data_IF_663128717395
#
_entry.id   IF_663128717395
#
_cell.length_a   1.000
_cell.length_b   1.000
_cell.length_c   1.000
_cell.angle_alpha   90.00
_cell.angle_beta   90.00
_cell.angle_gamma   90.00
#
_symmetry.space_group_name_H-M   'P 1'
#
loop_
_entity.id
_entity.type
_entity.pdbx_description
1 polymer ?
#
# COMPACT_ATOMS: atom_id res chain seq x y z
N UNK A 1 -13.67 17.24 9.69
CA UNK A 1 -13.18 16.37 8.74
C UNK A 1 -14.91 15.77 8.35
N UNK A 2 -15.67 15.65 9.26
CA UNK A 2 -17.09 14.60 9.12
C UNK A 2 -17.92 15.47 8.57
N UNK A 3 -17.52 17.17 8.84
CA UNK A 3 -18.63 17.88 7.81
C UNK A 3 -17.82 17.95 6.25
N UNK A 4 -16.69 18.04 5.99
CA UNK A 4 -16.37 18.07 4.64
C UNK A 4 -16.71 17.10 4.04
N UNK A 5 -16.17 15.27 4.94
CA UNK A 5 -17.03 14.07 3.71
C UNK A 5 -18.73 13.97 3.51
N UNK A 6 -19.44 15.27 4.60
CA UNK A 6 -20.98 14.82 4.36
C UNK A 6 -21.29 15.88 3.48
N UNK A 7 -20.42 17.53 2.85
CA UNK A 7 -20.80 18.12 1.76
C UNK A 7 -20.08 17.03 0.48
N UNK A 8 -19.12 16.48 0.46
CA UNK A 8 -18.87 15.60 -0.93
C UNK A 8 -20.14 14.43 -0.86
N UNK A 9 -20.50 13.81 -0.47
CA UNK A 9 -21.38 12.83 -0.60
C UNK A 9 -22.55 13.64 -0.86
N UNK A 10 -22.82 14.45 0.32
CA UNK A 10 -24.65 15.08 0.03
C UNK A 10 -24.88 15.95 -2.01
N UNK A 11 -23.50 16.85 -2.44
CA UNK A 11 -23.36 17.14 -3.55
C UNK A 11 -23.36 16.18 -4.53
N UNK A 12 -22.74 15.47 -4.13
CA UNK A 12 -22.59 14.10 -5.31
C UNK A 12 -24.08 13.52 -5.62
N UNK A 13 -24.50 13.11 -4.64
CA UNK A 13 -25.68 12.36 -4.45
C UNK A 13 -27.03 13.64 -5.56
N UNK A 14 -26.84 14.88 -4.82
CA UNK A 14 -27.50 15.90 -5.37
C UNK A 14 -27.54 15.67 -7.08
N UNK A 15 -25.93 15.50 -7.72
CA UNK A 15 -26.04 15.74 -8.60
C UNK A 15 -26.99 14.11 -9.21
N UNK A 16 -26.56 13.11 -9.12
CA UNK A 16 -27.34 12.30 -8.90
C UNK A 16 -28.88 12.36 -9.53
N UNK A 17 -29.39 12.65 -8.16
CA UNK A 17 -30.90 13.04 -8.47
C UNK A 17 -31.41 14.16 -9.11
N UNK A 18 -30.71 15.07 -9.54
CA UNK A 18 -30.84 16.18 -10.54
C UNK A 18 -30.83 15.54 -12.07
N UNK A 19 -29.76 15.00 -12.34
CA UNK A 19 -29.65 13.99 -13.88
C UNK A 19 -30.91 13.10 -13.53
N UNK A 20 -31.20 12.37 -13.08
CA UNK A 20 -32.54 11.74 -12.80
C UNK A 20 -33.46 11.97 -13.36
N UNK A 21 -33.70 13.69 -12.23
CA UNK A 21 -34.73 14.58 -13.06
C UNK A 21 -34.84 15.40 -14.24
N UNK A 22 -33.44 15.12 -15.10
CA UNK A 22 -33.38 15.79 -16.32
C UNK A 22 -32.73 16.66 -16.00
N UNK A 23 -32.66 17.53 -14.98
CA UNK A 23 -32.06 18.66 -14.85
C UNK A 23 -30.60 18.94 -15.22
N UNK A 24 -30.38 18.99 -16.50
CA UNK A 24 -29.06 18.88 -16.70
C UNK A 24 -27.85 20.15 -16.06
N UNK A 25 -27.99 21.17 -16.18
CA UNK A 25 -27.95 22.44 -15.36
C UNK A 25 -27.49 21.99 -14.04
N UNK A 26 -27.98 21.59 -12.73
CA UNK A 26 -28.11 21.69 -11.58
C UNK A 26 -27.53 20.20 -11.43
N UNK A 27 -27.77 19.52 -12.02
CA UNK A 27 -26.64 18.26 -12.13
C UNK A 27 -25.13 18.59 -12.09
N UNK A 28 -24.74 19.58 -13.46
CA UNK A 28 -23.75 19.62 -13.30
C UNK A 28 -22.82 20.22 -12.65
N UNK A 29 -24.08 21.56 -12.02
CA UNK A 29 -23.37 22.16 -10.59
C UNK A 29 -23.05 21.41 -9.82
N UNK A 30 -23.73 20.71 -9.73
CA UNK A 30 -23.68 19.67 -7.84
C UNK A 30 -22.57 18.97 -8.22
N UNK A 31 -22.45 18.11 -9.54
CA UNK A 31 -21.45 17.44 -9.58
C UNK A 31 -19.92 18.23 -10.07
N UNK A 32 -20.08 19.79 -10.18
CA UNK A 32 -18.50 20.32 -10.18
C UNK A 32 -18.03 20.80 -8.49
N UNK A 33 -19.45 20.51 -7.92
CA UNK A 33 -19.19 20.89 -6.30
C UNK A 33 -18.61 20.14 -5.45
N UNK A 34 -19.36 19.15 -5.70
CA UNK A 34 -18.50 17.82 -5.33
C UNK A 34 -17.26 17.50 -5.50
N UNK A 35 -16.42 18.05 -7.09
CA UNK A 35 -15.23 17.96 -6.82
C UNK A 35 -14.84 18.68 -6.40
N UNK A 36 -14.75 20.17 -6.28
CA UNK A 36 -14.53 20.96 -5.61
C UNK A 36 -14.23 20.78 -3.90
N UNK A 37 -15.43 19.90 -3.63
CA UNK A 37 -15.35 19.47 -2.08
C UNK A 37 -14.39 18.56 -1.59
N UNK A 38 -14.07 18.27 -3.02
CA UNK A 38 -12.99 16.54 -2.89
C UNK A 38 -13.55 15.39 -3.08
N UNK A 39 -14.38 15.08 -4.12
CA UNK A 39 -14.61 13.96 -4.32
C UNK A 39 -13.42 13.33 -5.42
N UNK A 40 -13.15 12.56 -5.27
CA UNK A 40 -11.91 11.74 -6.34
C UNK A 40 -12.41 10.37 -6.96
N UNK A 41 -13.56 9.79 -6.61
CA UNK A 41 -13.65 8.34 -7.25
C UNK A 41 -14.53 8.52 -8.30
N UNK A 42 -13.53 8.56 -9.52
CA UNK A 42 -13.33 8.70 -10.92
C UNK A 42 -14.27 7.80 -11.59
N UNK A 43 -13.82 6.15 -11.30
CA UNK A 43 -13.80 5.04 -11.49
C UNK A 43 -15.53 4.55 -11.66
N UNK A 44 -16.50 5.43 -9.77
CA UNK A 44 -17.34 5.42 -9.66
C UNK A 44 -17.98 6.62 -10.48
N UNK A 45 -18.02 7.50 -10.50
CA UNK A 45 -18.63 7.90 -11.32
C UNK A 45 -18.64 8.26 -13.19
N UNK A 46 -17.75 7.52 -13.55
CA UNK A 46 -17.79 6.70 -14.80
C UNK A 46 -18.77 6.12 -15.09
N UNK A 47 -18.99 5.14 -14.01
CA UNK A 47 -19.56 3.94 -14.32
C UNK A 47 -21.37 4.06 -13.43
N UNK A 48 -21.48 5.02 -13.42
CA UNK A 48 -22.51 5.50 -12.24
C UNK A 48 -24.13 5.88 -13.14
N UNK A 49 -24.99 5.02 -13.15
CA UNK A 49 -25.97 5.27 -14.01
C UNK A 49 -26.67 6.56 -14.04
N UNK A 50 -26.68 7.38 -12.99
CA UNK A 50 -27.20 7.92 -12.36
C UNK A 50 -27.10 8.97 -12.92
N UNK A 51 -25.89 9.26 -13.62
CA UNK A 51 -25.20 10.86 -13.98
C UNK A 51 -25.44 10.28 -15.77
N UNK A 52 -26.33 9.30 -16.24
CA UNK A 52 -26.33 9.33 -17.83
C UNK A 52 -26.93 10.48 -18.58
N UNK A 53 -28.17 10.90 -17.89
CA UNK A 53 -29.01 11.95 -18.37
C UNK A 53 -27.92 13.39 -18.75
N UNK A 54 -26.52 13.37 -18.08
CA UNK A 54 -25.82 14.52 -18.33
C UNK A 54 -24.51 14.05 -18.78
N UNK A 55 -23.92 12.93 -19.38
CA UNK A 55 -22.58 12.47 -19.95
C UNK A 55 -22.63 13.23 -20.97
N UNK A 56 -23.40 13.63 -21.99
CA UNK A 56 -23.47 14.53 -23.53
C UNK A 56 -23.14 15.98 -22.91
N UNK A 57 -23.16 16.07 -21.89
CA UNK A 57 -22.96 18.00 -21.55
C UNK A 57 -21.35 18.27 -21.43
N UNK A 58 -21.22 19.31 -22.49
CA UNK A 58 -19.69 19.76 -21.94
C UNK A 58 -19.38 20.12 -20.51
N UNK A 59 -19.60 20.67 -19.94
CA UNK A 59 -19.14 20.96 -18.68
C UNK A 59 -18.66 19.63 -17.76
N UNK A 60 -19.73 18.46 -17.57
CA UNK A 60 -20.00 17.83 -17.21
C UNK A 60 -18.52 16.71 -17.98
N UNK A 61 -18.35 16.51 -19.03
CA UNK A 61 -16.93 16.13 -19.66
C UNK A 61 -15.84 17.26 -19.28
N UNK A 62 -16.09 17.64 -19.13
CA UNK A 62 -14.81 18.70 -18.61
C UNK A 62 -14.48 18.60 -17.25
N UNK A 63 -15.57 18.18 -16.49
CA UNK A 63 -15.59 18.19 -15.05
C UNK A 63 -15.09 16.79 -14.49
N UNK A 64 -15.72 15.72 -15.57
CA UNK A 64 -14.52 14.13 -15.74
C UNK A 64 -13.28 14.41 -16.21
N UNK A 65 -13.26 15.21 -16.40
CA UNK A 65 -11.52 15.30 -17.10
C UNK A 65 -10.59 15.99 -15.94
N UNK A 66 -11.27 17.12 -15.11
CA UNK A 66 -10.91 17.56 -13.71
C UNK A 66 -11.43 16.15 -12.86
N UNK A 67 -11.74 15.38 -13.42
CA UNK A 67 -11.87 14.59 -11.83
C UNK A 67 -10.68 12.68 -12.10
N UNK A 68 -10.56 13.09 -13.11
CA UNK A 68 -9.67 11.71 -13.84
C UNK A 68 -8.29 12.38 -13.48
N UNK A 69 -7.97 13.34 -13.43
CA UNK A 69 -6.65 13.89 -12.85
C UNK A 69 -6.21 13.87 -11.31
N UNK A 70 -7.59 13.63 -10.64
CA UNK A 70 -7.20 13.36 -9.22
C UNK A 70 -7.73 12.31 -8.74
N UNK A 71 -8.79 11.41 -9.52
CA UNK A 71 -9.06 9.93 -9.02
C UNK A 71 -8.94 8.42 -10.08
N UNK A 72 -8.69 9.00 -11.23
CA UNK A 72 -7.64 8.07 -11.97
C UNK A 72 -6.68 7.84 -11.41
N UNK A 73 -6.15 6.60 -10.90
CA UNK A 73 -5.19 6.74 -10.25
C UNK A 73 -3.80 5.70 -11.01
N UNK A 74 -4.82 5.02 -12.01
CA UNK A 74 -3.87 4.18 -12.86
C UNK A 74 -3.35 4.80 -13.86
N UNK A 75 -4.13 6.04 -14.71
CA UNK A 75 -4.36 7.34 -15.05
C UNK A 75 -2.88 8.25 -14.60
N UNK A 76 -3.13 8.65 -13.25
CA UNK A 76 -2.04 9.26 -12.82
C UNK A 76 -0.69 9.03 -12.85
N UNK A 77 -0.81 7.49 -12.46
CA UNK A 77 0.29 6.76 -12.01
C UNK A 77 0.93 6.37 -13.74
N UNK A 78 0.76 6.69 -14.62
CA UNK A 78 1.21 6.62 -15.95
C UNK A 78 1.52 7.28 -16.12
N UNK A 79 1.14 8.99 -15.96
CA UNK A 79 1.72 9.80 -16.03
C UNK A 79 2.51 10.73 -15.20
N UNK A 80 3.16 9.83 -14.22
CA UNK A 80 4.17 10.52 -13.06
C UNK A 80 5.70 10.03 -13.65
N UNK A 81 6.24 11.26 -13.52
CA UNK A 81 7.84 10.66 -13.47
C UNK A 81 8.46 8.97 -13.26
N UNK A 82 9.77 9.01 -13.67
CA UNK A 82 9.85 7.72 -13.33
C UNK A 82 10.89 8.37 -11.74
N UNK A 83 11.10 7.19 -10.71
CA UNK A 83 11.36 8.09 -9.13
C UNK A 83 12.54 8.79 -9.60
N UNK A 84 12.95 9.55 -8.61
CA UNK A 84 14.25 9.87 -9.02
C UNK A 84 15.46 9.63 -8.48
N UNK A 85 16.27 8.68 -9.12
CA UNK A 85 16.98 7.93 -7.88
C UNK A 85 18.52 8.94 -8.10
N UNK A 86 19.07 9.70 -9.14
CA UNK A 86 20.05 10.27 -9.25
C UNK A 86 20.53 11.48 -8.65
N UNK A 87 19.53 12.20 -7.86
CA UNK A 87 19.83 13.41 -7.73
C UNK A 87 19.31 13.45 -5.79
N UNK A 88 19.73 12.51 -5.44
CA UNK A 88 19.60 12.49 -4.17
C UNK A 88 20.73 11.02 -3.46
N UNK A 89 21.07 10.09 -4.27
CA UNK A 89 21.90 9.37 -3.50
C UNK A 89 23.49 9.49 -2.90
N UNK A 90 23.83 10.88 -3.77
CA UNK A 90 25.14 11.59 -3.34
C UNK A 90 25.12 12.04 -2.08
N UNK A 91 23.70 13.18 -1.84
CA UNK A 91 23.97 13.63 -0.75
C UNK A 91 23.17 12.93 0.96
N UNK A 92 22.58 11.63 0.59
CA UNK A 92 22.16 10.83 1.84
C UNK A 92 23.60 9.75 2.19
N UNK A 93 23.53 9.42 3.58
CA UNK A 93 24.02 8.46 4.08
C UNK A 93 23.78 7.14 3.45
N UNK A 94 24.63 6.10 2.99
CA UNK A 94 24.35 4.76 2.80
C UNK A 94 23.68 4.04 3.85
N UNK A 95 22.36 3.65 3.37
CA UNK A 95 21.48 2.45 4.14
C UNK A 95 22.26 1.49 5.11
N UNK A 96 22.15 1.26 6.11
CA UNK A 96 22.58 0.07 7.02
C UNK A 96 21.78 -0.75 7.65
N UNK A 97 22.36 -1.83 7.89
CA UNK A 97 21.59 -2.62 7.80
C UNK A 97 21.77 -3.46 9.66
N UNK A 98 21.09 -3.87 10.64
CA UNK A 98 21.15 -4.13 12.04
C UNK A 98 21.78 -5.33 11.73
N UNK A 99 22.97 -5.71 12.27
CA UNK A 99 23.62 -7.30 12.46
C UNK A 99 22.65 -7.84 12.75
N UNK A 100 22.47 -9.49 12.13
CA UNK A 100 21.92 -10.69 12.14
C UNK A 100 21.83 -11.25 14.04
N UNK A 101 23.23 -10.41 14.24
CA UNK A 101 24.04 -10.96 15.22
C UNK A 101 24.05 -10.23 16.68
N UNK A 102 23.28 -9.17 16.48
CA UNK A 102 22.36 -7.75 17.59
C UNK A 102 21.71 -8.69 18.36
N UNK A 103 21.96 -8.29 19.66
CA UNK A 103 21.24 -8.89 20.87
C UNK A 103 19.66 -8.60 20.60
N UNK A 104 19.03 -7.80 19.83
CA UNK A 104 17.87 -7.42 20.01
C UNK A 104 17.18 -8.55 18.63
N UNK A 105 18.18 -8.81 17.53
CA UNK A 105 17.70 -9.30 16.64
C UNK A 105 18.06 -11.33 17.08
N UNK A 106 18.87 -11.13 17.67
CA UNK A 106 19.39 -12.73 17.82
C UNK A 106 17.63 -12.99 19.66
N UNK A 107 17.44 -11.78 19.99
CA UNK A 107 15.88 -12.64 21.07
C UNK A 107 15.06 -12.50 19.93
N UNK A 108 14.84 -11.79 19.07
CA UNK A 108 13.58 -12.01 18.19
C UNK A 108 13.78 -13.33 17.27
N UNK A 109 14.40 -13.69 17.17
CA UNK A 109 15.17 -14.91 16.28
C UNK A 109 14.64 -16.23 17.22
N UNK A 110 15.43 -16.02 18.74
CA UNK A 110 14.73 -16.71 19.53
C UNK A 110 13.15 -17.23 20.17
N UNK A 111 12.69 -16.00 20.35
CA UNK A 111 11.61 -15.84 20.87
C UNK A 111 10.75 -16.78 19.84
N UNK A 112 10.42 -16.25 18.90
CA UNK A 112 9.45 -16.39 18.05
C UNK A 112 10.19 -18.33 17.31
N UNK A 113 11.32 -18.68 17.43
CA UNK A 113 11.66 -19.66 16.56
C UNK A 113 11.98 -19.76 14.94
N UNK A 114 11.82 -18.52 14.92
CA UNK A 114 11.91 -17.80 13.49
C UNK A 114 12.88 -19.29 12.72
N UNK A 115 13.79 -19.96 12.73
CA UNK A 115 14.27 -20.62 12.30
C UNK A 115 13.56 -22.28 11.60
N UNK A 116 12.82 -22.14 12.83
CA UNK A 116 11.53 -23.71 12.70
C UNK A 116 10.38 -23.02 11.81
N UNK A 117 9.80 -21.94 11.66
CA UNK A 117 9.01 -21.16 11.02
C UNK A 117 9.48 -20.87 9.46
N UNK A 118 10.57 -20.14 9.02
CA UNK A 118 10.97 -20.12 8.02
C UNK A 118 11.57 -21.57 7.28
N UNK A 119 11.47 -22.44 7.73
CA UNK A 119 11.65 -23.97 7.74
C UNK A 119 13.55 -24.39 6.72
N UNK A 120 13.53 -25.85 5.92
CA UNK A 120 14.51 -25.95 5.74
C UNK A 120 14.92 -25.93 4.26
N UNK A 121 13.89 -24.90 3.55
CA UNK A 121 13.73 -24.64 2.27
C UNK A 121 15.00 -23.55 1.76
N UNK A 122 14.80 -23.27 0.37
CA UNK A 122 15.47 -22.50 -0.46
C UNK A 122 15.47 -20.81 0.41
N UNK A 123 16.07 -20.20 0.46
CA UNK A 123 15.63 -18.66 0.41
C UNK A 123 14.21 -18.29 -0.31
N UNK A 124 13.84 -18.49 -1.29
CA UNK A 124 12.75 -17.36 -1.58
C UNK A 124 10.96 -18.49 -0.81
N UNK A 125 11.28 -19.68 -0.32
CA UNK A 125 11.03 -20.52 0.51
C UNK A 125 10.81 -19.95 1.85
N UNK A 126 11.73 -19.49 2.60
CA UNK A 126 12.06 -19.23 4.23
C UNK A 126 11.42 -17.84 3.57
N UNK A 127 11.54 -16.61 2.77
CA UNK A 127 10.93 -15.35 2.66
C UNK A 127 9.79 -15.83 3.08
N UNK A 128 8.93 -16.49 1.96
CA UNK A 128 7.40 -16.27 1.57
C UNK A 128 6.84 -17.01 2.97
N UNK A 129 7.47 -18.15 3.88
CA UNK A 129 7.29 -18.51 4.69
C UNK A 129 7.03 -17.37 6.23
N UNK A 130 8.19 -16.58 6.31
CA UNK A 130 8.04 -15.67 7.25
C UNK A 130 6.81 -14.50 6.96
N UNK A 131 7.09 -14.32 5.47
CA UNK A 131 5.57 -13.42 5.28
C UNK A 131 4.50 -13.63 5.42
N UNK A 132 3.95 -15.32 5.41
CA UNK A 132 2.45 -15.74 5.27
C UNK A 132 2.97 -15.90 7.21
N UNK A 133 3.54 -16.28 8.03
CA UNK A 133 3.94 -16.66 9.40
C UNK A 133 3.41 -15.12 9.90
N UNK A 134 3.79 -13.99 10.07
CA UNK A 134 3.55 -12.58 10.05
C UNK A 134 1.82 -12.08 10.13
N UNK A 135 1.64 -12.23 8.81
CA UNK A 135 0.45 -12.54 8.52
C UNK A 135 -0.70 -13.19 8.71
N UNK A 136 -0.20 -14.23 9.65
CA UNK A 136 -1.14 -15.19 10.30
C UNK A 136 -1.23 -15.47 11.79
N UNK A 137 0.01 -14.07 12.28
CA UNK A 137 0.23 -14.34 13.29
C UNK A 137 -0.91 -12.76 14.16
N UNK A 138 -0.63 -11.87 13.61
CA UNK A 138 -1.04 -10.39 13.97
C UNK A 138 -1.80 -10.05 12.82
N UNK A 139 -3.49 -9.55 13.29
CA UNK A 139 -4.24 -8.61 12.20
C UNK A 139 -4.15 -7.74 11.53
N UNK A 140 -4.06 -7.08 10.52
CA UNK A 140 -4.77 -5.88 10.24
C UNK A 140 -5.61 -5.01 10.78
N UNK A 141 -5.05 -3.52 11.64
CA UNK A 141 -6.38 -2.84 11.93
C UNK A 141 -5.55 -1.33 11.68
N UNK A 142 -5.95 -0.47 10.60
CA UNK A 142 -5.40 0.87 10.13
C UNK A 142 -5.68 1.27 11.24
N UNK A 143 -6.57 1.31 11.65
CA UNK A 143 -7.17 2.51 12.62
C UNK A 143 -6.94 2.15 13.91
N UNK A 144 -6.01 1.27 14.31
CA UNK A 144 -5.35 1.43 15.81
C UNK A 144 -4.25 1.71 16.53
N UNK A 145 -4.42 2.74 17.09
CA UNK A 145 -3.60 3.41 17.37
C UNK A 145 -2.18 2.57 17.54
N UNK A 146 -0.68 3.45 17.30
CA UNK A 146 0.86 3.17 17.37
C UNK A 146 1.10 2.57 19.23
N UNK A 147 1.26 1.29 19.36
CA UNK A 147 2.01 1.13 20.60
C UNK A 147 3.27 1.81 20.92
N UNK A 148 3.58 2.06 22.54
CA UNK A 148 4.58 3.02 23.03
C UNK A 148 6.26 2.31 22.02
N UNK A 149 6.10 0.82 22.40
CA UNK A 149 7.23 0.36 21.80
C UNK A 149 6.70 -0.41 20.53
N UNK A 150 7.40 -0.97 19.58
CA UNK A 150 7.18 -1.21 17.96
C UNK A 150 7.93 -2.43 17.48
N UNK A 151 8.81 -2.58 18.35
CA UNK A 151 9.46 -4.00 18.16
C UNK A 151 8.43 -5.11 17.87
N UNK A 152 9.44 -6.06 17.07
CA UNK A 152 8.19 -7.78 16.87
C UNK A 152 7.74 -8.11 17.61
N UNK A 153 8.49 -8.34 18.84
CA UNK A 153 8.04 -8.99 20.34
C UNK A 153 6.95 -7.61 20.75
N UNK A 154 7.03 -6.76 21.51
CA UNK A 154 6.09 -6.01 21.63
C UNK A 154 4.68 -5.80 20.95
N UNK A 155 4.77 -5.55 19.42
CA UNK A 155 3.62 -6.10 18.64
C UNK A 155 3.16 -7.20 18.83
N UNK A 156 3.85 -8.19 18.72
CA UNK A 156 2.42 -9.48 18.98
C UNK A 156 2.45 -9.77 20.54
N UNK A 157 2.86 -9.15 21.77
CA UNK A 157 2.72 -9.42 22.84
C UNK A 157 1.21 -8.54 23.24
N UNK A 158 1.35 -6.98 22.88
CA UNK A 158 0.03 -6.48 22.88
C UNK A 158 -1.28 -6.57 21.95
N UNK A 159 -0.53 -7.14 20.79
CA UNK A 159 -1.80 -7.91 19.81
C UNK A 159 -2.69 -8.76 20.80
N UNK A 160 -1.74 -9.63 21.13
CA UNK A 160 -2.35 -11.06 22.15
C UNK A 160 -2.93 -10.59 23.76
N UNK A 161 -2.38 -9.76 23.89
CA UNK A 161 -3.12 -9.14 25.50
C UNK A 161 -4.17 -8.33 25.03
N UNK A 162 -4.45 -7.45 23.96
CA UNK A 162 -5.34 -6.59 23.94
C UNK A 162 -6.24 -7.50 22.90
N UNK A 163 -6.40 -8.74 22.59
CA UNK A 163 -7.10 -8.95 21.22
C UNK A 163 -7.43 -7.99 20.12
N UNK A 164 -6.22 -7.32 19.61
CA UNK A 164 -6.05 -6.37 18.41
C UNK A 164 -5.45 -6.57 17.53
N UNK A 165 -5.49 -5.31 16.38
CA UNK A 165 -4.53 -5.59 15.36
C UNK A 165 -3.93 -4.66 15.17
N UNK A 166 -3.28 -4.34 14.75
CA UNK A 166 -2.18 -2.88 14.33
C UNK A 166 -1.86 -2.91 12.39
N UNK A 167 -1.60 -1.84 12.66
CA UNK A 167 -1.55 -1.26 10.94
C UNK A 167 -0.74 -1.39 9.84
N UNK A 168 -0.65 -1.29 8.73
CA UNK A 168 0.55 -1.95 7.98
C UNK A 168 1.96 -1.71 8.04
N UNK A 169 1.88 -0.33 8.70
CA UNK A 169 3.57 -0.18 9.03
C UNK A 169 3.89 -0.86 10.43
N UNK A 170 3.11 -0.96 11.37
CA UNK A 170 3.59 -2.21 12.41
C UNK A 170 3.75 -3.43 12.06
N UNK A 171 2.49 -4.28 11.42
CA UNK A 171 3.38 -5.23 10.79
C UNK A 171 4.40 -5.26 9.66
N UNK A 172 4.55 -4.41 8.52
CA UNK A 172 5.72 -4.45 8.11
C UNK A 172 6.89 -4.39 8.74
N UNK A 173 6.93 -3.48 9.67
CA UNK A 173 8.59 -3.37 11.26
C UNK A 173 8.21 -5.05 11.34
N UNK A 174 7.41 -5.60 11.77
CA UNK A 174 7.67 -6.70 12.46
C UNK A 174 8.14 -7.90 11.68
N UNK A 175 7.73 -7.70 9.96
CA UNK A 175 8.36 -8.26 9.52
C UNK A 175 9.43 -8.19 8.72
N UNK A 176 9.89 -7.07 9.02
CA UNK A 176 11.29 -6.53 8.68
C UNK A 176 12.39 -7.25 9.74
N UNK A 177 11.69 -7.18 11.32
CA UNK A 177 12.77 -7.35 12.11
C UNK A 177 13.11 -9.04 12.15
N UNK A 178 11.83 -9.57 11.35
CA UNK A 178 12.05 -10.90 11.25
C UNK A 178 13.08 -11.58 10.30
N UNK A 179 13.09 -10.86 9.02
CA UNK A 179 14.14 -10.98 8.16
C UNK A 179 15.15 -10.65 8.57
N UNK A 180 15.53 -9.68 8.95
CA UNK A 180 16.80 -8.98 9.68
C UNK A 180 17.64 -10.15 10.92
N UNK A 181 16.50 -10.47 11.55
CA UNK A 181 17.38 -11.61 12.37
C UNK A 181 17.36 -12.89 11.56
N UNK A 182 16.86 -13.30 10.92
CA UNK A 182 17.40 -14.46 10.21
C UNK A 182 18.77 -14.10 8.71
N UNK A 183 19.15 -13.06 8.92
CA UNK A 183 19.81 -12.33 7.83
C UNK A 183 19.79 -11.79 6.69
N UNK A 184 18.26 -11.67 6.34
CA UNK A 184 18.06 -11.42 5.40
C UNK A 184 18.53 -9.34 5.10
N UNK A 185 18.41 -8.74 4.00
CA UNK A 185 18.93 -7.26 4.22
C UNK A 185 17.02 -7.66 3.64
N UNK A 186 16.76 -6.58 4.74
CA UNK A 186 15.29 -6.17 4.28
C UNK A 186 14.81 -4.79 4.70
N UNK A 187 13.82 -3.98 4.35
CA UNK A 187 13.57 -2.36 4.89
C UNK A 187 11.98 -2.56 4.44
N UNK A 188 10.79 -2.14 5.11
CA UNK A 188 10.09 -1.66 4.84
C UNK A 188 9.90 -0.23 4.01
N UNK A 189 8.97 -0.08 3.15
CA UNK A 189 8.77 1.24 2.04
C UNK A 189 7.25 1.74 2.90
N UNK A 190 7.24 3.15 2.79
CA UNK A 190 5.73 3.94 2.65
C UNK A 190 5.40 4.03 1.28
N UNK A 191 5.13 3.61 0.39
CA UNK A 191 3.82 4.05 -0.36
C UNK A 191 3.14 4.94 -0.33
N UNK A 192 2.90 6.10 -0.66
CA UNK A 192 2.61 7.36 -0.84
C UNK A 192 1.84 7.73 -2.82
N UNK A 193 0.50 8.08 -1.89
CA UNK A 193 -0.07 8.67 -3.36
C UNK A 193 0.45 9.97 -4.15
N UNK A 194 0.05 10.40 -5.08
CA UNK A 194 0.52 12.35 -5.33
C UNK A 194 0.14 13.08 -4.91
N UNK A 195 -1.36 13.18 -4.26
CA UNK A 195 -2.10 13.83 -3.28
C UNK A 195 -2.40 13.24 -1.85
N UNK A 196 -2.16 13.98 -0.96
CA UNK A 196 -2.07 13.57 0.49
C UNK A 196 -3.85 13.21 0.65
N UNK A 197 -4.21 12.34 0.57
CA UNK A 197 -5.63 11.88 1.01
C UNK A 197 -5.79 11.26 2.72
N UNK A 198 -5.02 11.51 3.00
CA UNK A 198 -4.74 10.59 4.35
C UNK A 198 -4.84 9.28 4.30
N UNK A 199 -4.18 8.56 3.12
CA UNK A 199 -4.42 6.99 3.22
C UNK A 199 -2.65 7.23 2.05
N UNK A 200 -2.03 5.95 2.90
CA UNK A 200 -0.67 5.61 2.47
C UNK A 200 -0.51 3.78 2.64
N UNK A 201 0.41 3.68 2.19
CA UNK A 201 0.35 1.61 2.25
C UNK A 201 2.29 1.60 2.58
N UNK A 202 1.86 0.70 4.05
CA UNK A 202 3.51 0.33 4.12
C UNK A 202 3.62 -1.24 3.59
N UNK A 203 4.92 -1.54 2.91
CA UNK A 203 4.78 -2.70 2.35
C UNK A 203 6.92 -3.21 2.72
N UNK A 204 7.14 -3.91 2.36
CA UNK A 204 8.55 -4.84 2.71
C UNK A 204 8.88 -4.67 1.68
N UNK A 205 10.50 -4.70 1.35
CA UNK A 205 11.66 -5.62 0.32
C UNK A 205 12.53 -6.12 1.30
N UNK A 206 12.46 -7.26 0.56
CA UNK A 206 13.35 -8.38 0.94
C UNK A 206 14.98 -8.61 -0.09
N UNK A 207 15.32 -8.33 0.02
CA UNK A 207 16.52 -8.98 -0.98
C UNK A 207 16.85 -10.09 -1.31
N UNK A 208 17.11 -10.91 -2.49
CA UNK A 208 17.34 -12.50 -2.63
C UNK A 208 18.43 -12.21 -3.55
N UNK A 209 19.27 -12.83 -2.61
CA UNK A 209 20.56 -13.28 -2.82
C UNK A 209 20.63 -14.35 -4.05
N UNK A 210 19.76 -15.17 -4.54
CA UNK A 210 19.41 -16.32 -5.45
C UNK A 210 18.69 -15.54 -6.62
N UNK A 211 18.29 -14.31 -6.33
CA UNK A 211 17.75 -13.71 -8.08
C UNK A 211 18.69 -12.38 -8.12
N UNK A 212 19.42 -11.84 -7.22
CA UNK A 212 19.94 -11.03 -7.34
C UNK A 212 19.19 -9.62 -7.13
N UNK A 213 17.86 -9.79 -6.43
CA UNK A 213 17.40 -8.40 -6.46
C UNK A 213 16.38 -8.12 -5.24
N UNK A 214 15.96 -7.09 -5.52
CA UNK A 214 14.93 -6.84 -3.80
C UNK A 214 13.59 -7.33 -4.91
N UNK A 215 12.66 -7.88 -3.35
CA UNK A 215 11.49 -8.56 -3.63
C UNK A 215 10.21 -7.96 -3.24
N UNK A 216 9.27 -7.60 -3.57
CA UNK A 216 7.96 -7.11 -3.18
C UNK A 216 7.37 -8.14 -2.55
N UNK A 217 7.29 -7.43 -0.91
CA UNK A 217 6.29 -8.21 0.04
C UNK A 217 5.34 -7.63 0.70
N UNK A 218 4.57 -8.30 0.94
CA UNK A 218 2.93 -7.43 1.90
C UNK A 218 2.62 -8.16 3.29
N UNK A 219 3.06 -7.65 4.30
CA UNK A 219 1.81 -8.74 5.26
C UNK A 219 0.90 -8.50 5.45
N UNK A 220 0.41 -7.23 5.14
CA UNK A 220 -0.76 -7.14 4.88
C UNK A 220 -2.06 -7.65 4.35
N UNK A 221 -0.96 -8.23 3.22
CA UNK A 221 -2.31 -9.08 2.25
C UNK A 221 -1.76 -10.24 2.29
N UNK A 222 -0.62 -10.59 3.23
CA UNK A 222 0.15 -11.61 2.56
C UNK A 222 0.37 -12.01 1.04
N UNK A 223 0.84 -11.12 0.78
CA UNK A 223 0.73 -10.79 -0.85
C UNK A 223 2.24 -10.95 -1.42
N UNK A 224 2.57 -11.15 -2.48
CA UNK A 224 3.64 -10.98 -3.09
C UNK A 224 3.24 -10.64 -4.66
N UNK A 225 4.01 -9.91 -5.81
CA UNK A 225 3.58 -10.00 -6.81
C UNK A 225 4.78 -10.61 -7.81
N UNK A 226 3.93 -11.32 -9.40
CA UNK A 226 5.17 -12.16 -10.25
C UNK A 226 4.11 -12.08 -11.78
N UNK A 227 5.34 -12.27 -12.54
CA UNK A 227 5.15 -11.46 -13.53
C UNK A 227 4.27 -12.71 -14.52
N UNK A 228 3.89 -12.66 -15.51
CA UNK A 228 2.99 -14.15 -16.28
C UNK A 228 3.95 -15.72 -16.26
N UNK A 229 5.36 -16.32 -16.03
CA UNK A 229 5.98 -16.77 -15.99
C UNK A 229 6.49 -17.13 -14.90
N UNK A 230 5.67 -16.60 -13.59
CA UNK A 230 6.24 -16.73 -11.93
C UNK A 230 7.33 -15.93 -11.24
N UNK A 231 7.72 -15.45 -11.81
CA UNK A 231 9.05 -14.42 -11.81
C UNK A 231 8.77 -13.97 -10.45
N UNK A 232 9.00 -13.68 -9.87
CA UNK A 232 8.93 -12.66 -8.14
C UNK A 232 9.48 -10.84 -8.85
N UNK A 233 8.46 -10.28 -8.49
CA UNK A 233 8.57 -8.98 -8.81
C UNK A 233 9.40 -7.41 -7.63
N UNK A 234 9.99 -6.98 -8.38
CA UNK A 234 10.40 -5.30 -7.24
C UNK A 234 9.59 -4.81 -7.53
N UNK A 235 9.56 -3.26 -6.75
CA UNK A 235 8.71 -2.64 -6.78
C UNK A 235 8.69 -1.80 -7.91
N UNK A 236 9.70 -1.50 -8.71
CA UNK A 236 10.27 -0.66 -9.69
C UNK A 236 9.59 -1.56 -10.54
N UNK A 237 9.41 -2.80 -10.70
CA UNK A 237 9.30 -3.85 -12.26
C UNK A 237 7.35 -3.51 -11.62
N UNK A 238 6.87 -3.94 -10.90
CA UNK A 238 5.58 -3.60 -10.65
C UNK A 238 4.78 -2.42 -11.04
N UNK A 239 5.74 -1.33 -10.64
CA UNK A 239 5.20 0.38 -11.30
C UNK A 239 5.28 0.35 -12.34
N UNK A 240 6.28 0.01 -13.18
CA UNK A 240 6.62 0.35 -14.88
C UNK A 240 5.09 -0.98 -15.47
N UNK A 241 5.02 -1.91 -14.74
CA UNK A 241 3.86 -2.82 -15.52
C UNK A 241 2.91 -2.03 -14.95
N UNK A 242 2.36 -1.53 -14.10
CA UNK A 242 1.47 -0.86 -14.22
C UNK A 242 0.96 0.42 -15.26
N UNK A 243 2.42 0.81 -15.25
CA UNK A 243 2.31 1.98 -16.01
C UNK A 243 2.09 1.71 -17.55
N UNK A 244 2.51 0.57 -18.25
CA UNK A 244 2.62 0.02 -19.62
C UNK A 244 1.33 -0.57 -20.04
N UNK A 245 0.66 -1.20 -18.47
CA UNK A 245 -0.25 -2.31 -18.96
C UNK A 245 0.04 -3.55 -18.87
N UNK A 246 1.17 -3.89 -18.31
CA UNK A 246 1.97 -5.41 -18.48
C UNK A 246 1.23 -6.41 -17.24
N UNK A 247 0.78 -7.56 -17.61
CA UNK A 247 0.30 -8.64 -17.12
C UNK A 247 0.99 -8.69 -15.52
N UNK A 248 0.87 -8.60 -14.50
CA UNK A 248 1.20 -9.31 -13.21
C UNK A 248 0.16 -10.29 -11.95
N UNK A 249 0.33 -10.41 -11.64
CA UNK A 249 -0.49 -11.22 -10.20
C UNK A 249 -0.29 -11.20 -8.90
N UNK A 250 -0.95 -10.82 -8.50
CA UNK A 250 -0.40 -11.59 -6.23
C UNK A 250 -0.86 -13.18 -6.39
N UNK A 251 0.52 -13.63 -5.62
CA UNK A 251 -0.23 -15.54 -5.09
C UNK A 251 -2.17 -15.37 -4.80
N UNK A 252 -1.76 -16.91 -5.14
CA UNK A 252 -3.58 -17.23 -5.08
C UNK A 252 -4.07 -17.02 -3.66
N UNK A 253 -3.05 -17.32 -2.51
CA UNK A 253 -3.56 -17.23 -1.29
C UNK A 253 -3.13 -15.78 -0.16
N UNK A 254 -3.17 -15.00 -1.23
CA UNK A 254 -3.37 -13.51 -0.91
C UNK A 254 -4.37 -13.22 -0.13
N UNK A 255 -4.64 -12.86 0.76
CA UNK A 255 -5.92 -12.13 1.24
C UNK A 255 -5.55 -10.98 2.99
N UNK A 256 -6.82 -10.59 2.71
CA UNK A 256 -6.95 -9.65 3.93
C UNK A 256 -7.57 -9.78 5.77
N UNK A 257 -6.63 -10.49 6.25
CA UNK A 257 -7.04 -10.85 7.53
C UNK A 257 -7.57 -11.99 8.00
N UNK A 258 -7.54 -13.16 6.52
CA UNK A 258 -8.65 -14.43 6.79
C UNK A 258 -10.04 -13.95 5.83
N UNK A 259 -9.96 -13.00 5.57
CA UNK A 259 -11.94 -12.52 5.16
C UNK A 259 -12.12 -12.22 3.93
N UNK A 260 -10.82 -11.02 3.18
CA UNK A 260 -10.99 -10.56 1.75
C UNK A 260 -9.71 -11.18 0.89
N UNK A 261 -9.99 -12.01 0.21
CA UNK A 261 -9.00 -12.35 -0.96
C UNK A 261 -8.76 -10.66 -1.78
N UNK A 262 -7.42 -11.33 -1.88
CA UNK A 262 -6.41 -9.84 -2.57
C UNK A 262 -6.93 -10.50 -3.61
N UNK A 263 -7.38 -9.21 -5.05
CA UNK A 263 -7.98 -9.12 -6.23
C UNK A 263 -6.57 -8.38 -6.84
N UNK A 264 -6.23 -8.43 -8.12
CA UNK A 264 -5.10 -7.99 -8.92
C UNK A 264 -5.97 -6.58 -9.09
N UNK A 265 -7.77 -6.45 -9.40
CA UNK A 265 -8.22 -5.34 -9.68
C UNK A 265 -8.40 -4.67 -8.53
N UNK A 266 -8.31 -4.49 -7.38
CA UNK A 266 -8.35 -4.34 -6.32
C UNK A 266 -7.40 -3.69 -5.81
N UNK A 267 -6.13 -4.92 -5.66
CA UNK A 267 -5.00 -4.13 -4.75
C UNK A 267 -3.79 -3.51 -5.86
N UNK A 268 -3.73 -4.08 -6.95
CA UNK A 268 -3.02 -3.43 -8.27
C UNK A 268 -3.50 -2.55 -8.86
N UNK A 269 -4.66 -2.49 -9.68
CA UNK A 269 -5.02 -1.88 -10.33
C UNK A 269 -5.57 -0.24 -9.72
N UNK A 270 -6.36 -1.01 -8.90
CA UNK A 270 -6.65 0.59 -7.97
C UNK A 270 -5.79 0.93 -6.90
N UNK A 271 -5.85 -0.04 -5.08
CA UNK A 271 -4.92 0.55 -4.47
C UNK A 271 -3.59 0.64 -4.56
N UNK A 272 -2.75 0.18 -4.80
CA UNK A 272 -1.29 -0.17 -5.61
C UNK A 272 -0.86 1.07 -6.55
N UNK A 273 -1.55 0.91 -7.52
CA UNK A 273 -1.51 2.43 -8.56
C UNK A 273 -1.66 3.63 -7.93
N UNK A 274 -2.29 3.98 -6.92
CA UNK A 274 -2.65 4.85 -6.07
C UNK A 274 -1.64 5.07 -5.09
N UNK A 275 -1.01 4.25 -4.72
CA UNK A 275 0.14 4.75 -3.28
C UNK A 275 1.84 4.60 -3.86
N UNK A 276 1.23 3.86 -5.29
CA UNK A 276 3.16 3.98 -5.79
C UNK A 276 3.69 5.17 -6.85
N UNK A 277 2.90 6.42 -6.25
CA UNK A 277 3.97 7.85 -6.76
C UNK A 277 4.73 8.08 -6.23
N UNK A 278 4.90 8.13 -4.77
CA UNK A 278 6.18 8.13 -4.07
C UNK A 278 6.09 7.45 -3.03
N UNK A 279 7.62 6.81 -3.19
CA UNK A 279 8.47 6.07 -1.57
C UNK A 279 8.90 6.50 -1.02
N UNK A 280 9.00 6.75 0.56
CA UNK A 280 9.18 7.28 1.24
C UNK A 280 10.47 5.80 2.09
N UNK A 281 11.68 5.68 2.00
CA UNK A 281 12.59 5.15 3.41
C UNK A 281 13.28 5.67 4.35
N UNK A 282 13.56 4.88 5.17
CA UNK A 282 14.50 5.35 6.38
C UNK A 282 15.51 5.36 6.41
N UNK A 283 16.42 6.13 6.54
CA UNK A 283 17.73 5.80 6.39
C UNK A 283 18.43 4.45 6.91
N UNK A 284 17.96 3.72 8.13
CA UNK A 284 18.74 3.08 9.10
C UNK A 284 17.27 1.70 9.13
N UNK A 285 18.04 0.70 9.21
CA UNK A 285 16.92 -0.43 9.82
C UNK A 285 16.42 -0.54 11.26
N UNK A 286 16.94 0.05 11.92
CA UNK A 286 16.62 0.45 13.71
C UNK A 286 15.73 1.04 13.91
N UNK A 287 14.78 0.42 14.62
CA UNK A 287 13.39 0.06 14.88
C UNK A 287 13.35 1.13 16.06
N UNK A 288 14.71 1.58 17.06
CA UNK A 288 14.67 2.80 17.23
C UNK A 288 14.49 4.04 16.76
N UNK A 289 14.68 4.68 15.78
CA UNK A 289 14.58 5.83 15.19
C UNK A 289 13.62 6.10 14.72
N UNK A 290 12.73 5.76 14.91
CA UNK A 290 11.23 6.01 14.97
C UNK A 290 10.89 7.60 15.40
N UNK A 291 12.30 8.47 15.91
CA UNK A 291 11.17 9.96 16.13
C UNK A 291 11.44 10.91 15.09
N UNK A 292 11.68 10.86 13.44
CA UNK A 292 11.56 11.88 12.70
C UNK A 292 9.59 11.05 12.31
N UNK A 293 8.96 11.89 13.54
CA UNK A 293 7.62 12.27 12.84
C UNK A 293 7.76 13.11 11.83
N UNK A 294 7.21 12.75 10.81
CA UNK A 294 6.57 14.36 10.00
C UNK A 294 5.17 14.99 10.07
#
# INVERSE_FOLDING_TARGET
>A
RRQRQMCIRDSYNMACCESMMKRKKAAVDAFEKAIQYGYYDYAHAQKDTDLDNVRDDKRFQKAMECLREVGDFGYILRKSPGYDDAASIDSLPAFTYMDPNDRDLVRVRRYFNLDSIAGAGDEISKIKNLLAWVHNTIRHDGSSYNPEEKNAIALYEICKKEDRGVNCRMMAQMLNECYLAMGFKSRYVTCLPKSYINDCHVINVVYSNTLDKWLWVDPTWNAYVMDDKGNLLSISEVRDRLKKGEFMTVNEDANWNHKTPCTNDYYLDYYMSKNLYYLCLLYTSDAADDRISV
#
